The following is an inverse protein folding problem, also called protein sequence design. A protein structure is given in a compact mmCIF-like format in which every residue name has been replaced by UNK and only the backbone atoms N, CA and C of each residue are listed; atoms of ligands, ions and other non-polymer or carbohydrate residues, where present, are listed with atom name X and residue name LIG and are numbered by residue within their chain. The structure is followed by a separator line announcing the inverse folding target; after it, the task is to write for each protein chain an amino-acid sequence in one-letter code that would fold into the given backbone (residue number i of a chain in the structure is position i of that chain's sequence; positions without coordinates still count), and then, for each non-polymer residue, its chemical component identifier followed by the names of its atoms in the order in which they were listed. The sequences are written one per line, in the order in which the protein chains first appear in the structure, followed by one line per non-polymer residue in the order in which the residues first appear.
data_IF_748496967189
#
_entry.id   IF_748496967189
#
_cell.length_a   1.000
_cell.length_b   1.000
_cell.length_c   1.000
_cell.angle_alpha   90.00
_cell.angle_beta   90.00
_cell.angle_gamma   90.00
#
_symmetry.space_group_name_H-M   'P 1'
#
loop_
_entity.id
_entity.type
_entity.pdbx_description
1 polymer ?
#
# COMPACT_ATOMS: atom_id res chain seq x y z
N UNK A 1 37.67 -33.89 18.94
CA UNK A 1 37.10 -32.46 18.80
C UNK A 1 35.45 -33.01 18.40
N UNK A 2 34.87 -32.83 19.20
CA UNK A 2 33.74 -33.05 19.63
C UNK A 2 32.59 -32.86 18.92
N UNK A 3 31.50 -33.93 17.92
CA UNK A 3 30.66 -33.62 16.94
C UNK A 3 29.41 -33.20 17.61
N UNK A 4 29.52 -32.92 19.06
CA UNK A 4 28.50 -32.33 19.94
C UNK A 4 28.44 -30.52 19.48
N UNK A 5 29.82 -30.22 18.84
CA UNK A 5 29.57 -28.92 18.82
C UNK A 5 29.18 -28.10 16.82
N UNK A 6 29.21 -29.18 16.57
CA UNK A 6 28.80 -29.28 15.30
C UNK A 6 27.59 -28.77 14.98
N UNK A 7 26.96 -30.00 15.77
CA UNK A 7 25.32 -29.94 15.66
C UNK A 7 24.54 -28.62 15.98
N UNK A 8 25.19 -27.19 16.90
CA UNK A 8 24.49 -26.61 18.10
C UNK A 8 24.82 -25.65 16.77
N UNK A 9 26.41 -25.56 16.25
CA UNK A 9 26.89 -24.08 15.41
C UNK A 9 25.79 -24.46 14.14
N UNK A 10 25.27 -25.44 13.55
CA UNK A 10 24.19 -25.54 12.42
C UNK A 10 23.01 -25.10 12.73
N UNK A 11 22.93 -25.46 13.85
CA UNK A 11 21.49 -25.04 14.05
C UNK A 11 20.91 -23.26 14.58
N UNK A 12 22.21 -23.00 14.87
CA UNK A 12 21.89 -21.51 15.02
C UNK A 12 22.25 -20.89 13.94
N UNK A 13 23.24 -21.10 13.07
CA UNK A 13 23.03 -20.72 11.58
C UNK A 13 22.01 -20.90 10.54
N UNK A 14 21.15 -21.63 11.00
CA UNK A 14 19.77 -22.07 10.15
C UNK A 14 18.49 -21.07 11.43
N UNK A 15 19.04 -20.48 12.24
CA UNK A 15 17.86 -19.85 12.53
C UNK A 15 18.42 -18.46 12.57
N UNK A 16 19.42 -18.10 12.43
CA UNK A 16 19.93 -17.02 11.75
C UNK A 16 19.84 -16.54 10.30
N UNK A 17 19.77 -17.56 9.43
CA UNK A 17 19.48 -17.49 8.25
C UNK A 17 17.96 -17.84 7.94
N UNK A 18 16.96 -18.14 8.87
CA UNK A 18 15.21 -18.04 9.18
C UNK A 18 15.00 -16.53 9.49
N UNK A 19 15.45 -15.86 10.47
CA UNK A 19 15.31 -14.48 10.55
C UNK A 19 15.97 -13.35 9.86
N UNK A 20 17.18 -13.67 8.88
CA UNK A 20 17.31 -12.38 7.83
C UNK A 20 16.37 -12.91 6.67
N UNK A 21 16.12 -13.79 6.30
CA UNK A 21 15.21 -14.42 5.33
C UNK A 21 13.68 -13.76 5.44
N UNK A 22 13.44 -13.82 6.82
CA UNK A 22 12.00 -13.26 7.34
C UNK A 22 11.75 -11.83 7.47
N UNK A 23 13.20 -11.14 7.84
CA UNK A 23 13.52 -9.68 7.67
C UNK A 23 13.88 -9.64 6.05
N UNK A 24 14.07 -10.16 5.64
CA UNK A 24 14.23 -9.68 3.58
C UNK A 24 12.85 -9.53 3.19
N UNK A 25 12.06 -10.55 3.24
CA UNK A 25 11.14 -10.71 3.00
C UNK A 25 9.98 -9.94 3.42
N UNK A 26 10.39 -9.35 4.89
CA UNK A 26 9.32 -8.29 5.39
C UNK A 26 9.72 -6.80 5.03
N UNK A 27 11.43 -6.56 3.98
CA UNK A 27 11.29 -5.02 3.69
C UNK A 27 11.00 -5.50 2.49
N UNK A 28 10.87 -6.41 1.31
CA UNK A 28 10.14 -6.59 -0.11
C UNK A 28 9.08 -6.37 0.10
N UNK A 29 7.78 -6.74 1.08
CA UNK A 29 6.64 -6.35 1.18
C UNK A 29 6.16 -5.35 2.13
N UNK A 30 7.18 -4.19 2.32
CA UNK A 30 6.95 -2.76 2.74
C UNK A 30 6.37 -1.99 1.69
N UNK A 31 6.78 -1.75 0.95
CA UNK A 31 6.27 -0.63 0.03
C UNK A 31 5.02 -0.84 -1.11
N UNK A 32 4.00 -1.86 -1.15
CA UNK A 32 3.36 -1.75 -2.49
C UNK A 32 1.61 -2.09 -2.41
N UNK A 33 1.66 -0.57 -2.28
CA UNK A 33 0.27 0.03 -2.46
C UNK A 33 -0.33 -0.04 -4.33
N UNK A 34 -1.23 -0.37 -4.16
CA UNK A 34 -1.83 -0.67 -5.95
C UNK A 34 -3.19 0.11 -6.03
N UNK A 35 -3.26 0.55 -6.93
CA UNK A 35 -4.30 1.08 -7.69
C UNK A 35 -4.97 0.55 -9.25
N UNK A 36 -6.23 -0.03 -8.90
CA UNK A 36 -6.44 -0.22 -10.54
C UNK A 36 -8.02 0.51 -10.71
N UNK A 37 -8.15 0.78 -11.85
CA UNK A 37 -9.40 1.31 -12.34
C UNK A 37 -9.94 0.43 -13.44
N UNK A 38 -11.05 0.05 -13.06
CA UNK A 38 -12.04 -0.68 -14.01
C UNK A 38 -13.09 0.37 -14.40
N UNK A 39 -12.99 1.22 -13.91
CA UNK A 39 -14.23 2.56 -14.65
C UNK A 39 -13.78 2.81 -15.91
N UNK A 40 -15.15 3.25 -16.46
CA UNK A 40 -14.64 4.45 -17.42
C UNK A 40 -14.19 5.80 -17.37
N UNK A 41 -14.02 6.14 -16.63
CA UNK A 41 -13.83 7.58 -15.99
C UNK A 41 -11.84 7.69 -15.47
N UNK A 42 -11.63 8.58 -15.73
CA UNK A 42 -9.86 9.00 -14.91
C UNK A 42 -9.86 9.32 -13.64
N UNK A 43 -9.44 8.43 -12.87
CA UNK A 43 -8.91 8.43 -11.42
C UNK A 43 -7.56 9.49 -11.05
N UNK A 44 -7.39 10.65 -10.41
CA UNK A 44 -6.66 11.10 -10.07
C UNK A 44 -6.12 10.58 -8.94
N UNK A 45 -4.55 10.14 -8.44
CA UNK A 45 -4.00 9.74 -7.58
C UNK A 45 -2.62 10.14 -7.23
N UNK A 46 -2.23 10.19 -5.86
CA UNK A 46 -0.76 10.66 -5.90
C UNK A 46 0.44 9.26 -5.37
N UNK A 47 1.52 9.02 -6.21
CA UNK A 47 2.07 7.93 -6.31
C UNK A 47 2.66 7.79 -4.99
N UNK A 48 3.71 8.81 -4.67
CA UNK A 48 4.63 8.27 -3.27
C UNK A 48 4.62 10.13 -3.00
N UNK A 49 5.19 10.40 -1.24
CA UNK A 49 5.44 11.55 -0.46
C UNK A 49 6.44 11.84 -1.55
N UNK A 50 6.64 13.76 -1.15
CA UNK A 50 7.19 14.51 -2.05
C UNK A 50 7.06 14.34 -4.27
N UNK A 51 6.11 13.44 -4.17
CA UNK A 51 5.66 13.56 -6.06
C UNK A 51 3.67 14.10 -6.03
N UNK A 52 4.21 14.51 -7.10
CA UNK A 52 2.71 15.73 -7.79
C UNK A 52 1.53 14.10 -8.00
N UNK A 53 0.40 14.62 -7.99
CA UNK A 53 -1.09 13.71 -8.14
C UNK A 53 -0.98 13.59 -10.31
N UNK A 54 -1.16 12.43 -10.50
CA UNK A 54 -1.00 11.98 -11.94
C UNK A 54 -2.87 11.38 -12.05
N UNK A 55 -2.65 11.31 -13.29
CA UNK A 55 -4.12 10.72 -13.66
C UNK A 55 -3.95 8.91 -14.21
N UNK A 56 -4.53 8.45 -13.69
CA UNK A 56 -4.50 6.95 -14.20
C UNK A 56 -5.76 6.52 -15.03
N UNK A 57 -5.78 6.05 -16.18
CA UNK A 57 -6.44 6.40 -17.26
C UNK A 57 -7.58 5.69 -17.13
N UNK A 58 -9.03 5.47 -18.23
CA UNK A 58 -9.95 4.06 -17.51
C UNK A 58 -9.48 3.04 -18.34
N UNK A 59 -9.95 2.14 -17.83
CA UNK A 59 -9.88 0.52 -17.46
C UNK A 59 -7.78 0.21 -17.37
N UNK A 60 -7.57 0.74 -16.75
CA UNK A 60 -5.84 0.49 -17.04
C UNK A 60 -5.29 -0.37 -15.87
N UNK A 61 -4.52 -0.75 -15.90
CA UNK A 61 -3.39 -1.44 -14.47
C UNK A 61 -2.69 -0.80 -13.91
N UNK A 62 -3.32 -1.14 -12.50
CA UNK A 62 -2.19 -0.98 -11.61
C UNK A 62 -0.86 -0.62 -11.41
N UNK A 63 -1.09 0.86 -10.98
CA UNK A 63 -0.03 1.10 -10.77
C UNK A 63 0.50 0.35 -9.30
N UNK A 64 2.01 0.44 -8.24
CA UNK A 64 3.00 0.40 -7.38
C UNK A 64 2.96 1.61 -6.91
N UNK A 65 2.95 1.60 -5.79
CA UNK A 65 2.95 2.75 -4.84
C UNK A 65 1.93 3.93 -4.68
N UNK A 66 1.25 3.48 -4.10
CA UNK A 66 0.12 5.08 -4.39
C UNK A 66 0.17 5.17 -2.49
N UNK A 67 0.28 6.58 -2.64
CA UNK A 67 0.02 7.62 -1.01
C UNK A 67 -1.91 7.53 -1.20
N UNK A 68 -2.56 8.39 -2.27
CA UNK A 68 -3.61 8.29 -2.42
C UNK A 68 -4.31 8.12 -3.37
N UNK A 69 -5.64 8.54 -3.46
CA UNK A 69 -6.41 8.98 -4.90
C UNK A 69 -7.34 9.46 -4.68
N UNK A 70 -8.59 10.19 -5.58
CA UNK A 70 -9.67 10.82 -5.67
C UNK A 70 -10.31 9.71 -6.62
N UNK A 71 -11.79 9.70 -5.73
CA UNK A 71 -13.24 9.40 -6.83
C UNK A 71 -14.25 9.78 -6.24
N UNK A 72 -15.11 10.14 -7.33
CA UNK A 72 -16.09 10.45 -7.20
C UNK A 72 -16.41 11.62 -6.09
N UNK A 73 -15.56 12.61 -6.42
CA UNK A 73 -15.60 14.18 -5.49
C UNK A 73 -14.94 13.97 -4.05
N UNK A 74 -14.19 12.40 -3.55
CA UNK A 74 -14.23 12.66 -2.57
C UNK A 74 -12.41 11.80 -2.55
N UNK A 75 -11.36 12.31 -2.16
CA UNK A 75 -10.14 12.26 -1.73
C UNK A 75 -10.03 10.83 -0.44
N UNK A 76 -8.97 9.94 -0.71
CA UNK A 76 -8.44 8.95 0.28
C UNK A 76 -7.48 8.49 0.29
N UNK A 77 -6.67 8.56 1.84
CA UNK A 77 -5.45 7.86 2.10
C UNK A 77 -5.68 6.38 1.43
N UNK A 78 -4.55 5.98 1.60
CA UNK A 78 -4.07 4.50 1.09
C UNK A 78 -2.96 4.24 2.13
N UNK A 79 -2.97 3.19 2.98
CA UNK A 79 -1.72 3.04 3.73
C UNK A 79 -1.12 1.61 2.90
N UNK A 80 0.29 1.33 3.17
CA UNK A 80 1.03 0.49 2.35
C UNK A 80 0.35 -1.03 2.76
N UNK A 81 0.86 -1.29 2.02
CA UNK A 81 0.45 -2.72 1.70
C UNK A 81 -1.14 -3.43 1.09
N UNK A 82 -1.43 -1.81 0.95
CA UNK A 82 -3.28 -1.94 0.45
C UNK A 82 -3.39 -1.82 -1.06
N UNK A 83 -3.78 -3.01 -1.71
CA UNK A 83 -4.24 -2.87 -3.06
C UNK A 83 -6.24 -2.28 -3.11
N UNK A 84 -6.35 -1.07 -3.83
CA UNK A 84 -7.38 -0.65 -4.18
C UNK A 84 -8.50 -0.50 -5.29
N UNK A 85 -9.32 -1.44 -5.51
CA UNK A 85 -9.68 -1.56 -6.98
C UNK A 85 -11.15 -1.33 -6.87
N UNK A 86 -11.13 -0.21 -7.93
CA UNK A 86 -12.49 0.62 -8.05
C UNK A 86 -13.22 -0.02 -9.42
N UNK A 87 -13.83 -0.31 -8.77
CA UNK A 87 -14.95 -1.69 -10.06
C UNK A 87 -16.03 -0.46 -10.47
N UNK A 88 -16.47 -1.52 -11.87
CA UNK A 88 -17.19 -0.75 -12.81
C UNK A 88 -18.92 -0.22 -12.52
N UNK A 89 -18.99 -0.89 -11.21
CA UNK A 89 -20.01 -0.79 -10.60
C UNK A 89 -20.30 0.97 -9.39
N UNK A 90 -18.57 1.05 -9.64
CA UNK A 90 -18.55 2.34 -8.80
C UNK A 90 -18.07 1.84 -7.32
N UNK A 91 -17.98 1.11 -6.73
CA UNK A 91 -17.79 0.46 -5.53
C UNK A 91 -16.15 0.57 -5.33
N UNK A 92 -15.99 0.54 -4.40
CA UNK A 92 -14.10 0.38 -3.75
C UNK A 92 -13.97 -0.69 -3.02
N UNK A 93 -13.20 -1.80 -3.64
CA UNK A 93 -12.66 -3.21 -2.79
C UNK A 93 -11.46 -2.25 -2.47
N UNK A 94 -11.40 -3.08 -1.13
CA UNK A 94 -9.97 -2.66 -0.68
C UNK A 94 -9.39 -3.84 -0.02
N UNK A 95 -8.30 -4.57 -0.59
CA UNK A 95 -7.73 -5.91 -0.20
C UNK A 95 -6.27 -5.95 0.45
N UNK A 96 -6.22 -6.11 1.41
CA UNK A 96 -5.15 -5.98 2.28
C UNK A 96 -4.12 -7.25 2.65
N UNK A 97 -2.87 -6.75 2.29
CA UNK A 97 -1.66 -7.97 1.64
C UNK A 97 -0.61 -7.09 3.25
N UNK A 98 -1.29 -7.70 4.14
CA UNK A 98 -0.64 -7.33 5.61
C UNK A 98 1.30 -8.03 5.82
N UNK A 99 1.61 -6.85 6.82
CA UNK A 99 2.72 -7.54 6.89
C UNK A 99 3.10 -7.37 8.66
N UNK A 100 2.21 -6.60 9.34
CA UNK A 100 2.10 -6.13 10.96
C UNK A 100 0.12 -5.93 11.05
N UNK A 101 -0.20 -7.41 12.25
CA UNK A 101 -1.01 -7.98 12.52
C UNK A 101 -1.39 -6.53 13.56
N UNK A 102 -1.11 -5.40 13.78
CA UNK A 102 -1.25 -4.22 14.62
C UNK A 102 -2.25 -2.94 13.74
N UNK A 103 -2.46 -2.98 12.53
CA UNK A 103 -2.95 -2.42 11.37
C UNK A 103 -4.46 -3.19 11.75
N UNK A 104 -4.52 -4.26 11.69
CA UNK A 104 -5.82 -5.15 12.01
C UNK A 104 -6.47 -4.94 13.22
N UNK A 105 -5.99 -3.89 13.95
CA UNK A 105 -6.60 -3.78 15.77
C UNK A 105 -6.89 -1.82 15.46
N UNK A 106 -6.17 -1.19 14.80
CA UNK A 106 -6.30 0.19 14.28
C UNK A 106 -7.48 0.20 13.24
N UNK A 107 -8.08 -1.00 13.19
CA UNK A 107 -8.77 -1.07 11.62
C UNK A 107 -10.32 -1.06 11.30
N UNK A 108 -10.71 0.70 12.45
CA UNK A 108 -11.86 0.92 12.28
C UNK A 108 -12.01 2.17 11.42
N UNK A 109 -10.89 2.73 11.09
CA UNK A 109 -11.04 3.81 10.36
C UNK A 109 -10.79 3.53 8.69
N UNK A 110 -11.09 2.46 8.13
CA UNK A 110 -11.53 2.26 6.46
C UNK A 110 -11.67 3.56 5.57
N UNK A 111 -10.91 4.67 5.67
CA UNK A 111 -10.84 5.87 4.43
C UNK A 111 -12.31 6.33 4.48
N UNK A 112 -12.28 7.14 5.43
CA UNK A 112 -12.73 8.71 5.30
C UNK A 112 -12.56 9.34 4.36
N UNK A 113 -13.38 10.07 3.80
CA UNK A 113 -12.75 11.05 2.90
C UNK A 113 -11.77 12.23 3.52
N UNK A 114 -10.66 12.49 2.61
CA UNK A 114 -9.93 13.88 3.48
C UNK A 114 -10.90 14.75 3.35
N UNK A 115 -10.53 15.56 4.52
CA UNK A 115 -11.45 16.71 4.23
C UNK A 115 -10.11 18.06 4.04
N UNK A 116 -9.03 17.93 4.62
CA UNK A 116 -7.82 18.77 3.96
C UNK A 116 -6.48 17.86 3.54
N UNK A 117 -5.90 18.61 2.56
CA UNK A 117 -4.60 18.19 2.39
C UNK A 117 -3.70 17.74 3.70
N UNK A 118 -2.56 16.21 3.98
CA UNK A 118 -2.01 16.07 4.60
C UNK A 118 -0.69 16.84 4.64
N UNK A 119 0.07 17.29 3.47
CA UNK A 119 1.39 17.94 2.93
C UNK A 119 0.74 18.56 1.18
N UNK A 120 1.55 19.08 1.28
CA UNK A 120 1.87 20.18 0.03
C UNK A 120 1.39 19.64 -0.98
N UNK A 121 1.85 17.57 -1.23
CA UNK A 121 1.91 17.12 -2.73
C UNK A 121 0.43 16.38 -2.69
N UNK A 122 -0.51 16.83 -2.05
CA UNK A 122 -1.93 16.71 -1.99
C UNK A 122 -2.68 17.59 -2.42
N UNK A 123 -1.94 19.12 -2.81
CA UNK A 123 -3.00 19.77 -3.26
C UNK A 123 -3.37 19.64 -4.58
N UNK A 124 -2.66 19.05 -5.40
CA UNK A 124 -3.09 19.20 -6.62
C UNK A 124 -4.31 18.04 -6.70
N UNK A 125 -4.39 16.51 -5.79
CA UNK A 125 -5.63 16.16 -5.94
C UNK A 125 -6.87 17.09 -5.13
N UNK A 126 -7.02 17.86 -4.18
CA UNK A 126 -7.49 18.45 -3.67
C UNK A 126 -8.33 19.54 -4.73
N UNK A 127 -7.57 20.18 -5.75
CA UNK A 127 -7.98 21.14 -6.58
C UNK A 127 -8.61 20.22 -7.91
N UNK A 128 -9.13 19.30 -8.07
CA UNK A 128 -9.65 18.23 -9.35
C UNK A 128 -10.37 17.70 -9.21
N UNK A 129 -11.15 17.92 -7.50
CA UNK A 129 -12.56 17.46 -6.86
C UNK A 129 -13.24 18.66 -6.55
N UNK A 130 -12.64 20.12 -6.77
CA UNK A 130 -13.44 21.07 -7.28
C UNK A 130 -14.34 21.17 -8.42
#
# INVERSE_FOLDING_TARGET
MSTKNKGVAAFVLAFLAAILHSLFQRNRRKNISWLTNKTNIDIWFKPEEGTKAASLASNTATISKIDGFAFNGKIYKVSDGTTVTINEDSTITYSVVYADVLELVAYPFRTKPLKSPPDEGWNDLFNKIK
#
